data_IF_761219620770
#
_entry.id   IF_761219620770
#
_cell.length_a   1.000
_cell.length_b   1.000
_cell.length_c   1.000
_cell.angle_alpha   90.00
_cell.angle_beta   90.00
_cell.angle_gamma   90.00
#
_symmetry.space_group_name_H-M   'P 1'
#
loop_
_entity.id
_entity.type
_entity.pdbx_description
1 polymer ?
#
# COMPACT_ATOMS: atom_id res chain seq x y z
N UNK A 1 -16.42 12.33 -2.93
CA UNK A 1 -16.21 11.31 -3.68
C UNK A 1 -15.02 10.12 -3.14
N UNK A 2 -14.87 9.87 -2.21
CA UNK A 2 -13.63 9.23 -2.15
C UNK A 2 -13.03 8.45 -3.19
N UNK A 3 -11.39 8.69 -3.63
CA UNK A 3 -10.76 8.17 -4.68
C UNK A 3 -9.42 7.08 -3.73
N UNK A 4 -9.71 5.79 -4.82
CA UNK A 4 -8.54 4.87 -4.32
C UNK A 4 -7.63 4.52 -5.36
N UNK A 5 -6.50 4.26 -5.12
CA UNK A 5 -5.21 3.98 -5.56
C UNK A 5 -4.69 3.06 -5.09
N UNK A 6 -3.87 2.23 -6.63
CA UNK A 6 -3.77 1.10 -6.30
C UNK A 6 -2.18 1.40 -6.74
N UNK A 7 -1.18 1.82 -5.85
CA UNK A 7 0.51 2.12 -6.16
C UNK A 7 1.37 0.50 -6.57
N UNK A 8 1.77 0.11 -7.26
CA UNK A 8 2.10 -1.26 -7.42
C UNK A 8 4.09 -0.81 -7.52
N UNK A 9 4.70 -1.32 -6.81
CA UNK A 9 6.06 -1.18 -6.47
C UNK A 9 6.26 0.19 -5.16
N UNK A 10 5.70 -0.03 -4.26
CA UNK A 10 5.13 0.67 -3.34
C UNK A 10 6.92 0.62 -2.45
N UNK A 11 7.38 -0.05 -2.38
CA UNK A 11 8.03 -0.58 -1.15
C UNK A 11 9.52 0.61 -1.26
N UNK A 12 9.97 1.39 -2.06
CA UNK A 12 10.74 1.93 -2.34
C UNK A 12 10.70 2.99 -3.55
N UNK A 13 11.65 4.59 -3.62
CA UNK A 13 11.71 5.03 -5.06
C UNK A 13 10.44 5.53 -5.62
N UNK A 14 9.93 5.72 -6.53
CA UNK A 14 8.78 6.70 -7.15
C UNK A 14 7.40 6.35 -6.67
N UNK A 15 7.25 4.61 -6.68
CA UNK A 15 6.16 4.03 -5.89
C UNK A 15 5.68 4.87 -4.44
N UNK A 16 7.36 4.53 -3.38
CA UNK A 16 6.47 5.02 -2.45
C UNK A 16 6.37 6.54 -2.14
N UNK A 17 6.92 7.49 -3.29
CA UNK A 17 6.76 8.77 -2.76
C UNK A 17 5.09 8.96 -3.27
N UNK A 18 4.97 8.31 -4.78
CA UNK A 18 3.18 8.32 -5.09
C UNK A 18 2.64 8.24 -4.02
N UNK A 19 2.86 7.06 -2.65
CA UNK A 19 2.38 6.79 -1.86
C UNK A 19 2.06 8.38 -0.76
N UNK A 20 3.55 8.48 -0.43
CA UNK A 20 3.32 9.27 0.49
C UNK A 20 2.58 10.42 -0.02
N UNK A 21 2.38 10.93 -1.31
CA UNK A 21 1.69 12.37 -1.57
C UNK A 21 -0.03 12.15 -1.84
N UNK A 22 0.11 10.64 -2.48
CA UNK A 22 -1.50 9.98 -2.48
C UNK A 22 -2.10 10.15 -1.17
N UNK A 23 -1.18 9.67 -0.11
CA UNK A 23 -1.93 9.62 1.20
C UNK A 23 -2.27 11.08 1.74
N UNK A 24 -1.66 11.84 1.70
CA UNK A 24 -1.44 13.47 2.23
C UNK A 24 -2.86 14.09 1.41
N UNK A 25 -3.54 13.43 0.74
CA UNK A 25 -4.99 14.27 0.03
C UNK A 25 -6.13 13.95 0.92
N UNK A 26 -6.92 14.75 0.98
CA UNK A 26 -8.37 14.41 1.55
C UNK A 26 -8.73 13.63 0.62
N UNK A 27 -10.30 13.07 1.41
CA UNK A 27 -10.59 11.96 0.83
C UNK A 27 -10.26 10.75 -0.11
N UNK A 28 -9.10 10.38 0.26
CA UNK A 28 -7.77 9.37 -0.27
C UNK A 28 -8.06 7.85 0.34
N UNK A 29 -7.82 6.97 -0.58
CA UNK A 29 -7.16 5.67 0.00
C UNK A 29 -6.17 4.85 -0.73
N UNK A 30 -5.22 4.58 -0.04
CA UNK A 30 -4.09 4.35 -1.09
C UNK A 30 -3.67 2.64 -0.66
N UNK A 31 -3.91 1.60 -1.43
CA UNK A 31 -3.15 0.39 -1.51
C UNK A 31 -1.80 0.43 -2.23
N UNK A 32 -0.72 0.10 -1.25
CA UNK A 32 0.47 0.21 -1.38
C UNK A 32 0.68 -1.31 -1.60
N UNK A 33 0.91 -1.53 -2.79
CA UNK A 33 1.08 -2.88 -3.20
C UNK A 33 2.71 -3.20 -3.33
N UNK A 34 3.27 -4.32 -2.72
CA UNK A 34 5.06 -4.55 -2.13
C UNK A 34 4.96 -5.89 -2.31
N UNK A 35 5.74 -6.17 -3.19
CA UNK A 35 6.97 -7.59 -2.78
C UNK A 35 6.76 -8.76 -1.70
N UNK A 36 6.88 -7.90 -0.70
CA UNK A 36 7.75 -8.16 0.63
C UNK A 36 7.52 -7.09 1.53
N UNK A 37 6.43 -7.39 2.30
CA UNK A 37 6.12 -6.17 3.24
C UNK A 37 7.12 -6.28 4.46
N UNK A 38 7.31 -7.06 5.01
CA UNK A 38 8.75 -7.20 6.08
C UNK A 38 9.73 -6.47 5.71
N UNK A 39 10.38 -7.20 4.58
CA UNK A 39 11.05 -6.38 3.98
C UNK A 39 11.29 -4.55 3.53
N UNK A 40 10.00 -4.14 3.74
CA UNK A 40 9.54 -2.58 3.29
C UNK A 40 9.91 -1.57 3.91
N UNK A 41 10.91 -1.63 4.83
CA UNK A 41 11.09 -1.09 5.96
C UNK A 41 10.67 0.66 5.52
N UNK A 42 11.19 1.26 4.46
CA UNK A 42 10.82 2.66 3.99
C UNK A 42 9.54 2.72 3.77
N UNK A 43 8.76 1.68 3.24
CA UNK A 43 7.42 2.44 3.12
C UNK A 43 6.75 1.88 5.09
N UNK A 44 7.08 1.02 5.54
CA UNK A 44 6.53 0.65 6.98
C UNK A 44 6.63 2.33 7.53
N UNK A 45 7.87 2.93 7.88
CA UNK A 45 8.50 3.98 8.22
C UNK A 45 7.21 5.22 7.78
N UNK A 46 6.72 5.31 6.61
CA UNK A 46 6.67 6.39 6.14
C UNK A 46 4.88 6.43 6.02
N UNK A 47 4.37 4.91 6.20
CA UNK A 47 3.13 5.14 6.71
C UNK A 47 2.58 4.48 7.80
N UNK A 48 3.31 4.49 9.47
CA UNK A 48 2.96 4.27 10.45
C UNK A 48 2.02 4.84 11.10
N UNK A 49 1.50 6.17 10.59
CA UNK A 49 1.03 6.95 11.32
C UNK A 49 -0.31 7.62 10.72
N UNK A 50 -0.49 6.32 9.08
CA UNK A 50 -1.72 6.79 7.83
C UNK A 50 -2.72 5.62 8.13
N UNK A 51 -4.01 6.44 8.74
CA UNK A 51 -4.37 5.31 8.82
C UNK A 51 -5.29 5.07 7.21
N UNK A 52 -5.17 6.04 6.23
CA UNK A 52 -5.37 6.12 4.93
C UNK A 52 -4.67 4.65 3.73
N UNK A 53 -3.76 4.35 3.77
CA UNK A 53 -2.63 3.48 3.49
C UNK A 53 -2.81 1.82 3.72
N UNK A 54 -3.43 0.96 3.01
CA UNK A 54 -3.36 -0.44 3.45
C UNK A 54 -2.05 -0.78 2.66
N UNK A 55 -1.30 -1.37 3.09
CA UNK A 55 -0.32 -2.36 2.34
C UNK A 55 -0.59 -4.03 2.26
N UNK A 56 -0.47 -4.18 1.03
CA UNK A 56 -0.73 -5.85 0.39
C UNK A 56 0.62 -5.98 -0.07
N UNK A 57 0.95 -7.36 0.24
CA UNK A 57 1.59 -8.34 0.01
C UNK A 57 1.39 -9.09 -1.14
N UNK A 58 1.49 -8.94 -2.24
CA UNK A 58 2.21 -9.24 -3.57
C UNK A 58 2.84 -9.64 -4.54
N UNK A 59 3.14 -10.80 -5.35
CA UNK A 59 3.71 -10.80 -6.66
C UNK A 59 3.18 -10.26 -8.15
N UNK A 60 3.88 -9.76 -8.52
CA UNK A 60 2.86 -9.55 -9.82
C UNK A 60 3.50 -10.62 -10.87
N UNK A 61 4.37 -11.18 -10.84
CA UNK A 61 4.87 -12.75 -11.59
C UNK A 61 3.81 -13.68 -11.25
N UNK A 62 2.91 -13.35 -10.21
CA UNK A 62 2.59 -14.72 -9.23
C UNK A 62 0.97 -14.28 -9.40
N UNK A 63 -0.11 -14.54 -10.20
CA UNK A 63 -1.18 -14.48 -10.11
C UNK A 63 -2.21 -14.75 -9.03
N UNK A 64 -1.99 -15.99 -8.54
CA UNK A 64 -2.80 -16.28 -6.99
C UNK A 64 -2.18 -15.21 -5.98
N UNK A 65 -1.17 -14.66 -6.14
CA UNK A 65 -0.88 -13.93 -5.30
C UNK A 65 -1.28 -12.15 -5.19
N UNK A 66 -1.88 -11.98 -6.33
CA UNK A 66 -3.00 -10.89 -6.75
C UNK A 66 -4.58 -11.12 -6.75
N UNK A 67 -4.60 -11.98 -6.28
CA UNK A 67 -5.99 -12.63 -5.76
C UNK A 67 -6.33 -12.49 -4.47
N UNK A 68 -5.80 -11.22 -3.58
CA UNK A 68 -6.16 -11.36 -2.54
C UNK A 68 -7.13 -11.75 -1.48
N UNK A 69 -7.34 -12.93 -1.20
CA UNK A 69 -8.60 -13.55 -0.68
C UNK A 69 -8.96 -13.10 0.55
N UNK A 70 -8.33 -11.79 1.31
CA UNK A 70 -8.44 -11.51 2.64
C UNK A 70 -7.85 -10.43 2.95
N UNK A 71 -8.21 -8.90 2.73
CA UNK A 71 -7.71 -7.77 3.01
C UNK A 71 -8.48 -7.49 4.88
N UNK A 72 -7.30 -8.24 5.79
CA UNK A 72 -7.26 -8.10 6.80
C UNK A 72 -7.58 -6.35 7.40
N UNK A 73 -8.35 -6.19 7.57
CA UNK A 73 -8.71 -4.56 8.43
C UNK A 73 -7.80 -4.58 9.97
N UNK A 74 -7.68 -3.63 10.11
CA UNK A 74 -7.06 -3.20 11.19
C UNK A 74 -8.01 -3.51 12.30
N UNK A 75 -8.06 -3.63 12.89
CA UNK A 75 -9.06 -4.02 14.42
C UNK A 75 -9.11 -2.25 15.06
N UNK A 76 -10.27 -2.21 15.68
CA UNK A 76 -10.87 -1.23 16.42
C UNK A 76 -9.75 -0.82 17.61
#
# INVERSE_FOLDING_TARGET
>A
MTTSYAVVGASRGIGLEYVRQLAGRPDTVVFAIVRNAKGSTHLAAAVANLKNVHVVEANIVDHASLEVQHISSPAL
#
